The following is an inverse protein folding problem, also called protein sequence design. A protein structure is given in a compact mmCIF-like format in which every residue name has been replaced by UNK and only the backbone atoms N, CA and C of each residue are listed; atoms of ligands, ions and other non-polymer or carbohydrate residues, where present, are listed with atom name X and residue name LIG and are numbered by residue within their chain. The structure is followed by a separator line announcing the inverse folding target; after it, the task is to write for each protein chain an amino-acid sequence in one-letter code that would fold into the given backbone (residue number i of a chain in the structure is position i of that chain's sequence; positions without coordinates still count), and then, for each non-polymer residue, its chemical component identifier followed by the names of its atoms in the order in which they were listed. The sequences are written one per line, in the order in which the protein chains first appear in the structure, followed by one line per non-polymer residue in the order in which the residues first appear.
data_IF_342684367902
#
_entry.id   IF_342684367902
#
_cell.length_a   1.000
_cell.length_b   1.000
_cell.length_c   1.000
_cell.angle_alpha   90.00
_cell.angle_beta   90.00
_cell.angle_gamma   90.00
#
_symmetry.space_group_name_H-M   'P 1'
#
loop_
_entity.id
_entity.type
_entity.pdbx_description
1 polymer ?
#
# COMPACT_ATOMS: atom_id res chain seq x y z
N UNK A 1 31.00 -40.93 74.17
CA UNK A 1 31.95 -40.38 73.27
C UNK A 1 31.02 -40.43 72.13
N UNK A 2 31.36 -39.41 71.51
CA UNK A 2 31.56 -38.62 70.07
C UNK A 2 31.70 -40.08 68.72
N UNK A 3 31.47 -38.97 67.78
CA UNK A 3 30.31 -38.68 67.01
C UNK A 3 30.33 -38.81 65.45
N UNK A 4 29.45 -37.97 64.30
CA UNK A 4 29.64 -37.79 63.38
C UNK A 4 29.09 -38.42 62.12
N UNK A 5 27.80 -38.05 61.80
CA UNK A 5 26.94 -37.73 60.42
C UNK A 5 28.57 -36.96 59.58
N UNK A 6 28.89 -37.46 58.43
CA UNK A 6 29.48 -36.79 57.50
C UNK A 6 29.25 -37.24 55.81
N UNK A 7 29.07 -36.16 55.48
CA UNK A 7 28.46 -36.92 53.88
C UNK A 7 27.66 -36.29 52.90
N UNK A 8 27.19 -34.62 53.31
CA UNK A 8 26.09 -33.93 51.70
C UNK A 8 27.22 -32.74 51.33
N UNK A 9 27.79 -33.41 50.50
CA UNK A 9 28.40 -32.05 49.54
C UNK A 9 27.45 -31.59 48.73
N UNK A 10 27.10 -30.74 48.57
CA UNK A 10 26.75 -29.35 47.62
C UNK A 10 26.51 -29.60 46.61
N UNK A 11 25.17 -29.65 45.66
CA UNK A 11 25.01 -28.83 44.03
C UNK A 11 24.24 -28.06 44.50
N UNK A 12 24.68 -27.59 43.14
CA UNK A 12 23.55 -25.81 42.96
C UNK A 12 24.26 -25.00 43.54
N UNK A 13 25.15 -24.27 42.73
CA UNK A 13 25.60 -22.63 42.64
C UNK A 13 25.95 -22.81 41.12
N UNK A 14 25.42 -22.29 40.24
CA UNK A 14 25.75 -22.23 39.27
C UNK A 14 24.70 -21.64 37.67
N UNK A 15 23.19 -22.16 38.37
CA UNK A 15 22.21 -21.94 36.83
C UNK A 15 21.03 -20.48 37.02
N UNK A 16 22.08 -19.36 38.09
CA UNK A 16 20.83 -18.41 38.91
C UNK A 16 21.38 -16.99 37.97
N UNK A 17 22.89 -17.01 37.58
CA UNK A 17 23.10 -15.80 36.88
C UNK A 17 22.78 -15.44 35.69
N UNK A 18 22.57 -16.26 35.00
CA UNK A 18 21.94 -16.07 33.53
C UNK A 18 20.83 -15.39 33.45
N UNK A 19 19.76 -15.90 34.17
CA UNK A 19 18.21 -15.56 34.05
C UNK A 19 18.01 -13.68 34.37
N UNK A 20 19.59 -13.75 35.41
CA UNK A 20 19.13 -12.07 36.46
C UNK A 20 19.50 -11.58 35.03
N UNK A 21 20.73 -12.03 34.22
CA UNK A 21 21.10 -10.75 33.52
C UNK A 21 20.26 -10.63 32.25
N UNK A 22 19.26 -11.58 32.14
CA UNK A 22 18.49 -11.54 30.60
C UNK A 22 17.49 -10.07 31.03
N UNK A 23 17.10 -10.35 32.43
CA UNK A 23 15.76 -9.52 33.32
C UNK A 23 16.18 -7.98 33.14
N UNK A 24 17.87 -8.20 33.16
CA UNK A 24 18.03 -6.78 33.32
C UNK A 24 18.67 -6.21 31.99
N UNK A 25 18.67 -7.01 30.72
CA UNK A 25 18.75 -6.31 29.66
C UNK A 25 17.25 -6.15 29.31
N UNK A 26 16.73 -6.97 29.31
CA UNK A 26 15.23 -6.69 28.78
C UNK A 26 14.90 -4.99 29.69
N UNK A 27 15.29 -4.68 30.62
CA UNK A 27 14.29 -3.56 31.78
C UNK A 27 15.49 -2.48 30.89
N UNK A 28 16.34 -2.40 30.35
CA UNK A 28 17.18 -1.87 29.91
C UNK A 28 16.64 -1.27 28.25
N UNK A 29 16.14 -2.99 27.65
CA UNK A 29 15.68 -2.11 26.51
C UNK A 29 14.24 -1.54 26.80
N UNK A 30 13.66 -1.69 27.37
CA UNK A 30 12.08 -1.15 27.60
C UNK A 30 12.03 0.58 28.22
N UNK A 31 13.30 0.56 28.88
CA UNK A 31 13.93 1.92 29.53
C UNK A 31 13.98 3.01 27.96
N UNK A 32 15.29 2.42 27.13
CA UNK A 32 15.56 2.79 26.14
C UNK A 32 14.56 3.05 24.86
N UNK A 33 13.05 2.09 24.82
CA UNK A 33 12.16 2.30 23.74
C UNK A 33 11.36 3.54 24.56
N UNK A 34 11.26 3.51 25.91
CA UNK A 34 9.90 4.77 26.55
C UNK A 34 10.92 5.70 26.18
N UNK A 35 11.77 6.00 26.22
CA UNK A 35 13.20 7.65 26.24
C UNK A 35 12.83 7.86 24.15
N UNK A 36 12.61 6.86 23.21
CA UNK A 36 12.82 7.05 22.12
C UNK A 36 11.44 7.04 21.68
N UNK A 37 10.45 6.97 21.96
CA UNK A 37 8.84 7.23 22.59
C UNK A 37 8.36 8.38 22.97
N UNK A 38 9.25 8.79 23.95
CA UNK A 38 9.57 10.44 24.44
C UNK A 38 9.66 11.18 23.64
N UNK A 39 10.57 10.99 22.99
CA UNK A 39 11.47 11.96 21.83
C UNK A 39 10.59 11.94 20.60
N UNK A 40 9.78 10.91 20.41
CA UNK A 40 9.08 10.86 18.51
C UNK A 40 8.03 11.56 19.09
N UNK A 41 7.54 11.40 20.47
CA UNK A 41 6.25 12.62 20.49
C UNK A 41 6.45 13.78 20.83
N UNK A 42 7.67 14.21 20.95
CA UNK A 42 7.89 15.58 21.01
C UNK A 42 7.98 15.84 19.59
N UNK A 43 9.09 15.20 18.46
CA UNK A 43 9.39 15.57 17.43
C UNK A 43 7.87 15.73 16.21
N UNK A 44 6.97 14.86 16.68
CA UNK A 44 5.46 15.16 16.27
C UNK A 44 5.07 16.42 16.53
N UNK A 45 5.33 16.61 17.79
CA UNK A 45 4.38 18.19 18.34
C UNK A 45 4.99 19.01 17.30
N UNK A 46 6.21 19.04 17.72
CA UNK A 46 6.77 20.19 16.83
C UNK A 46 6.82 20.19 15.65
N UNK A 47 6.61 19.16 14.56
CA UNK A 47 6.43 19.30 13.31
C UNK A 47 4.70 19.86 13.61
N UNK A 48 3.81 19.23 13.87
CA UNK A 48 2.74 19.80 14.44
C UNK A 48 2.43 21.57 14.23
N UNK A 49 3.40 22.25 15.57
CA UNK A 49 3.24 23.29 15.89
C UNK A 49 3.52 23.79 14.63
N UNK A 50 4.88 23.82 13.50
CA UNK A 50 5.32 24.26 12.24
C UNK A 50 4.77 24.49 11.21
N UNK A 51 3.78 23.07 10.70
CA UNK A 51 2.70 23.05 10.26
C UNK A 51 1.43 23.87 10.31
N UNK A 52 1.01 24.16 11.63
CA UNK A 52 0.13 25.12 11.87
C UNK A 52 0.16 26.47 11.63
N UNK A 53 1.80 27.23 11.99
CA UNK A 53 2.56 28.22 11.93
C UNK A 53 2.38 28.79 10.42
N UNK A 54 2.35 27.57 9.62
CA UNK A 54 3.08 28.06 8.21
C UNK A 54 1.67 28.39 7.58
N UNK A 55 0.35 27.24 7.69
CA UNK A 55 -0.96 27.40 7.54
C UNK A 55 -1.11 28.79 8.17
N UNK A 56 -0.76 29.63 9.05
CA UNK A 56 -1.45 30.60 9.57
C UNK A 56 -0.86 31.56 8.87
N UNK A 57 0.60 31.71 8.69
CA UNK A 57 1.61 32.51 7.35
C UNK A 57 0.61 32.41 6.53
N UNK A 58 0.40 31.69 5.42
CA UNK A 58 -0.36 31.38 4.40
C UNK A 58 -1.80 32.09 4.51
N UNK A 59 -2.52 32.25 5.55
CA UNK A 59 -4.07 32.65 5.92
C UNK A 59 -3.67 33.94 5.60
N UNK A 60 -2.75 34.92 6.51
CA UNK A 60 -2.41 36.30 6.37
C UNK A 60 -2.20 36.70 5.00
N UNK A 61 -1.16 35.63 4.67
CA UNK A 61 -0.94 36.27 3.32
C UNK A 61 -2.21 36.46 2.30
N UNK A 62 -2.86 35.62 2.49
CA UNK A 62 -4.06 35.54 1.37
C UNK A 62 -5.08 36.75 2.17
N UNK A 63 -5.66 37.68 3.07
CA UNK A 63 -5.93 38.45 3.94
C UNK A 63 -5.35 39.81 4.09
N UNK A 64 -3.92 39.88 3.09
CA UNK A 64 -3.51 40.88 3.14
C UNK A 64 -3.27 41.15 1.61
N UNK A 65 -4.33 40.98 0.95
CA UNK A 65 -5.01 41.56 -0.51
C UNK A 65 -5.72 42.42 -0.39
N UNK A 66 -6.31 42.78 0.39
CA UNK A 66 -7.22 43.93 -0.14
C UNK A 66 -6.78 44.85 -1.56
N UNK A 67 -7.68 44.90 -2.74
CA UNK A 67 -7.67 45.47 -3.74
C UNK A 67 -7.43 46.72 -3.22
N UNK A 68 -7.02 47.38 -3.81
CA UNK A 68 -6.54 49.46 -3.67
C UNK A 68 -5.00 49.29 -3.50
N UNK A 69 -4.34 49.07 -4.67
CA UNK A 69 -3.81 50.26 -5.24
C UNK A 69 -3.25 50.02 -7.01
N UNK A 70 -4.20 50.85 -7.75
CA UNK A 70 -3.34 51.19 -8.88
C UNK A 70 -2.10 50.85 -10.01
N UNK A 71 -2.70 50.07 -11.09
CA UNK A 71 -1.90 49.90 -12.52
C UNK A 71 -3.43 49.76 -13.35
N UNK A 72 -2.87 50.67 -14.03
CA UNK A 72 -3.73 50.95 -15.28
C UNK A 72 -4.45 49.40 -16.36
N UNK A 73 -5.84 49.88 -16.30
CA UNK A 73 -6.16 48.67 -17.01
C UNK A 73 -6.66 48.77 -18.50
N UNK A 74 -5.36 49.65 -19.08
CA UNK A 74 -6.00 50.27 -20.64
C UNK A 74 -4.59 49.55 -21.44
N UNK A 75 -4.26 48.19 -21.36
CA UNK A 75 -3.11 47.70 -22.13
C UNK A 75 -3.76 46.62 -22.46
N UNK A 76 -5.14 46.04 -22.35
CA UNK A 76 -5.63 44.99 -22.86
C UNK A 76 -6.57 44.69 -23.99
N UNK A 77 -6.99 44.28 -25.14
CA UNK A 77 -7.87 44.71 -26.09
C UNK A 77 -8.86 43.95 -24.98
N UNK A 78 -9.94 44.89 -24.94
CA UNK A 78 -11.10 43.72 -24.52
C UNK A 78 -11.64 42.77 -25.37
N UNK A 79 -11.45 41.23 -25.27
CA UNK A 79 -12.27 40.52 -25.81
C UNK A 79 -13.51 40.53 -25.89
N UNK A 80 -14.10 41.21 -27.14
CA UNK A 80 -15.51 41.32 -27.36
C UNK A 80 -16.05 39.69 -27.33
N UNK A 81 -17.26 40.02 -26.30
CA UNK A 81 -17.80 38.85 -25.37
C UNK A 81 -18.14 37.81 -26.75
N UNK A 82 -17.69 37.43 -27.81
CA UNK A 82 -18.43 35.45 -28.42
C UNK A 82 -17.08 34.69 -28.31
N UNK A 83 -15.76 35.20 -27.51
CA UNK A 83 -14.99 34.24 -26.82
C UNK A 83 -15.56 33.75 -25.40
N UNK A 84 -16.33 34.25 -24.60
CA UNK A 84 -16.76 33.93 -23.27
C UNK A 84 -18.02 33.17 -23.19
N UNK A 85 -18.50 32.91 -24.26
CA UNK A 85 -19.61 32.12 -24.87
C UNK A 85 -19.29 31.12 -25.49
N UNK A 86 -18.44 31.15 -26.17
CA UNK A 86 -17.33 29.77 -26.74
C UNK A 86 -16.86 29.09 -25.84
N UNK A 87 -16.30 29.81 -25.02
CA UNK A 87 -15.56 28.63 -23.51
C UNK A 87 -16.40 28.34 -22.74
N UNK A 88 -17.84 28.71 -22.52
CA UNK A 88 -18.70 28.22 -21.76
C UNK A 88 -19.72 26.94 -22.22
N UNK A 89 -18.77 26.35 -23.74
CA UNK A 89 -19.31 25.50 -24.20
C UNK A 89 -18.10 23.93 -24.20
N UNK A 90 -17.06 24.37 -24.03
CA UNK A 90 -15.74 23.95 -23.26
C UNK A 90 -16.09 22.33 -22.12
N UNK A 91 -15.83 21.56 -22.42
CA UNK A 91 -16.13 20.74 -21.73
C UNK A 91 -15.43 20.88 -19.72
N UNK A 92 -14.68 21.71 -19.57
CA UNK A 92 -14.11 22.17 -18.48
C UNK A 92 -14.85 23.29 -17.95
N UNK A 93 -15.80 23.72 -18.15
CA UNK A 93 -16.28 24.75 -17.34
C UNK A 93 -17.49 24.15 -16.85
N UNK A 94 -18.41 22.99 -16.87
CA UNK A 94 -19.21 21.97 -15.89
C UNK A 94 -18.64 21.65 -14.35
N UNK A 95 -19.09 21.92 -14.01
CA UNK A 95 -18.30 21.97 -12.44
C UNK A 95 -18.57 20.50 -12.22
N UNK A 96 -20.03 19.77 -12.27
CA UNK A 96 -20.33 18.64 -11.90
C UNK A 96 -19.31 17.32 -12.50
N UNK A 97 -19.10 17.80 -13.90
CA UNK A 97 -18.55 16.45 -14.86
C UNK A 97 -17.03 16.77 -14.12
N UNK A 98 -16.34 17.88 -13.80
CA UNK A 98 -15.16 17.82 -13.19
C UNK A 98 -15.16 17.11 -11.70
N UNK A 99 -16.13 17.28 -10.82
CA UNK A 99 -16.30 16.41 -9.67
C UNK A 99 -16.25 14.76 -9.72
N UNK A 100 -17.34 14.70 -10.87
CA UNK A 100 -17.34 13.19 -11.17
C UNK A 100 -15.86 12.91 -11.73
N UNK A 101 -15.18 13.03 -12.55
CA UNK A 101 -13.40 12.86 -13.15
C UNK A 101 -12.77 12.58 -11.54
N UNK A 102 -13.15 13.91 -10.85
CA UNK A 102 -12.28 13.72 -9.63
C UNK A 102 -12.39 12.87 -8.60
N UNK A 103 -13.90 12.59 -8.25
CA UNK A 103 -14.22 11.16 -7.63
C UNK A 103 -13.34 9.90 -8.05
N UNK A 104 -14.10 9.68 -9.71
CA UNK A 104 -13.64 8.64 -10.47
C UNK A 104 -12.25 8.51 -10.01
N UNK A 105 -10.97 9.47 -10.55
CA UNK A 105 -9.58 9.40 -10.11
C UNK A 105 -9.06 9.08 -8.39
N UNK A 106 -10.03 9.88 -7.33
CA UNK A 106 -9.73 9.05 -6.39
C UNK A 106 -10.26 7.83 -5.64
N UNK A 107 -11.53 7.47 -6.08
CA UNK A 107 -11.62 5.54 -6.10
C UNK A 107 -10.71 4.69 -7.12
N UNK A 108 -10.26 5.14 -8.43
CA UNK A 108 -9.16 4.30 -8.51
C UNK A 108 -7.89 4.43 -7.86
N UNK A 109 -8.07 5.47 -7.66
CA UNK A 109 -6.78 5.76 -6.83
C UNK A 109 -6.41 4.59 -5.10
N UNK A 110 -7.69 4.32 -4.40
CA UNK A 110 -7.87 3.72 -3.98
C UNK A 110 -7.78 2.67 -3.58
N UNK A 111 -8.50 1.92 -4.71
CA UNK A 111 -8.58 0.77 -5.54
C UNK A 111 -7.33 0.21 -5.70
N UNK A 112 -6.22 1.13 -6.48
CA UNK A 112 -5.02 0.36 -6.51
C UNK A 112 -4.12 0.51 -5.29
N UNK A 113 -4.57 1.31 -4.22
CA UNK A 113 -3.83 1.17 -3.05
C UNK A 113 -4.29 0.01 -2.49
N UNK A 114 -5.55 -0.38 -2.17
CA UNK A 114 -5.90 -1.77 -1.62
C UNK A 114 -5.16 -2.87 -2.06
N UNK A 115 -5.04 -2.96 -3.71
CA UNK A 115 -4.96 -3.85 -4.67
C UNK A 115 -3.21 -4.25 -4.23
N UNK A 116 -2.65 -2.97 -3.88
CA UNK A 116 -1.01 -2.74 -3.62
C UNK A 116 -0.82 -3.28 -2.02
N UNK A 117 -1.98 -2.95 -1.75
CA UNK A 117 -1.68 -3.66 0.02
C UNK A 117 -1.76 -5.38 0.10
N UNK A 118 -2.77 -5.70 -0.32
CA UNK A 118 -3.19 -7.14 -0.58
C UNK A 118 -1.77 -8.06 -1.39
N UNK A 119 -1.28 -7.30 -2.59
CA UNK A 119 -0.40 -7.62 -2.41
C UNK A 119 1.17 -7.70 -1.69
N UNK A 120 1.21 -7.09 -1.41
CA UNK A 120 2.40 -6.60 -0.05
C UNK A 120 2.05 -7.68 1.09
N UNK A 121 0.76 -7.70 1.47
CA UNK A 121 0.45 -8.28 2.95
C UNK A 121 0.79 -10.08 2.16
N UNK A 122 0.35 -10.50 1.25
CA UNK A 122 0.77 -11.77 0.64
C UNK A 122 2.30 -12.08 1.19
N UNK A 123 3.53 -11.37 0.76
CA UNK A 123 5.09 -11.64 1.22
C UNK A 123 5.12 -11.63 2.63
N UNK A 124 4.07 -11.18 3.48
CA UNK A 124 4.12 -12.03 4.63
C UNK A 124 3.40 -12.44 5.55
N UNK A 125 2.64 -13.04 4.70
CA UNK A 125 1.78 -14.43 4.55
C UNK A 125 2.82 -15.61 4.93
N UNK A 126 2.67 -16.50 5.78
CA UNK A 126 3.37 -17.85 5.60
C UNK A 126 2.87 -18.46 4.51
N UNK A 127 3.88 -19.60 3.77
CA UNK A 127 3.95 -19.94 2.36
C UNK A 127 2.44 -20.64 2.41
N UNK A 128 1.65 -20.86 1.84
CA UNK A 128 0.55 -22.61 1.91
C UNK A 128 1.51 -23.55 1.62
N UNK A 129 0.87 -24.54 2.71
CA UNK A 129 0.93 -26.06 2.78
C UNK A 129 1.44 -26.38 1.41
N UNK A 130 0.93 -26.11 0.53
CA UNK A 130 0.18 -26.52 -1.19
C UNK A 130 0.99 -25.75 -2.00
N UNK A 131 2.63 -25.23 -1.55
CA UNK A 131 3.25 -24.38 -2.37
C UNK A 131 3.42 -25.12 -3.56
N UNK A 132 2.72 -26.02 -4.66
CA UNK A 132 2.89 -26.54 -5.39
C UNK A 132 2.26 -25.59 -6.83
N UNK A 133 2.44 -26.09 -7.84
CA UNK A 133 2.25 -25.36 -9.06
C UNK A 133 1.54 -26.40 -10.03
N UNK A 134 0.55 -26.19 -11.24
CA UNK A 134 -0.20 -27.11 -12.01
C UNK A 134 0.03 -26.80 -13.14
N UNK A 135 -0.04 -27.37 -14.13
CA UNK A 135 -0.75 -27.39 -15.14
C UNK A 135 -2.19 -27.62 -15.67
N UNK A 136 -3.01 -26.55 -16.10
CA UNK A 136 -4.54 -26.96 -16.58
C UNK A 136 -4.33 -26.78 -17.91
N UNK A 137 -4.53 -27.92 -18.59
CA UNK A 137 -4.78 -28.57 -20.65
C UNK A 137 -6.19 -27.95 -20.80
N UNK A 138 -6.06 -26.66 -21.39
CA UNK A 138 -7.70 -26.21 -22.23
C UNK A 138 -7.57 -26.74 -23.85
N UNK A 139 -8.70 -27.65 -24.45
CA UNK A 139 -8.59 -27.84 -25.72
C UNK A 139 -9.37 -26.05 -26.09
N UNK A 140 -8.18 -25.60 -27.18
CA UNK A 140 -8.52 -25.29 -28.29
C UNK A 140 -8.67 -25.29 -29.75
N UNK A 141 -9.86 -24.77 -30.10
CA UNK A 141 -9.77 -24.77 -32.08
C UNK A 141 -8.61 -24.54 -32.82
N UNK A 142 -7.98 -23.33 -32.27
CA UNK A 142 -7.03 -22.88 -33.15
C UNK A 142 -6.01 -22.20 -32.01
N UNK A 143 -4.59 -21.91 -32.52
CA UNK A 143 -3.88 -21.13 -31.93
C UNK A 143 -3.91 -19.50 -31.79
N UNK A 144 -4.46 -19.10 -30.27
CA UNK A 144 -4.96 -18.41 -29.48
C UNK A 144 -3.41 -17.33 -30.06
N UNK A 145 -3.41 -16.01 -29.61
CA UNK A 145 -2.09 -15.39 -28.97
C UNK A 145 -2.32 -15.33 -27.48
N UNK A 146 -1.01 -15.20 -26.96
CA UNK A 146 -1.13 -15.13 -25.64
C UNK A 146 -1.80 -14.02 -25.00
N UNK A 147 -1.55 -12.79 -25.41
CA UNK A 147 -2.64 -11.49 -24.92
C UNK A 147 -4.00 -12.00 -25.31
N UNK A 148 -4.58 -12.58 -26.30
CA UNK A 148 -6.21 -13.02 -26.24
C UNK A 148 -6.56 -14.16 -25.16
N UNK A 149 -5.66 -15.14 -24.73
CA UNK A 149 -6.10 -16.15 -23.67
C UNK A 149 -6.16 -15.22 -22.54
N UNK A 150 -5.31 -14.35 -22.23
CA UNK A 150 -5.37 -13.46 -21.11
C UNK A 150 -6.72 -12.55 -21.02
N UNK A 151 -6.70 -12.12 -22.38
CA UNK A 151 -7.89 -11.13 -22.03
C UNK A 151 -9.49 -11.99 -22.27
N UNK A 152 -9.43 -13.68 -22.67
CA UNK A 152 -10.44 -14.59 -22.58
C UNK A 152 -10.72 -14.76 -20.72
N UNK A 153 -9.57 -15.19 -20.66
CA UNK A 153 -9.88 -15.21 -18.98
C UNK A 153 -10.06 -14.33 -18.47
N UNK A 154 -9.58 -12.73 -18.44
CA UNK A 154 -10.39 -11.74 -18.06
C UNK A 154 -11.67 -11.73 -17.82
N UNK A 155 -12.35 -12.02 -19.39
CA UNK A 155 -13.81 -12.19 -19.47
C UNK A 155 -14.16 -13.07 -18.58
N UNK A 156 -13.98 -13.99 -18.29
CA UNK A 156 -14.40 -15.24 -17.79
C UNK A 156 -14.46 -14.60 -16.21
N UNK A 157 -14.19 -13.55 -15.54
CA UNK A 157 -13.91 -12.86 -13.93
C UNK A 157 -12.51 -13.28 -13.76
N UNK A 158 -11.30 -14.22 -14.65
CA UNK A 158 -10.33 -15.10 -13.95
C UNK A 158 -9.37 -14.02 -13.63
N UNK A 159 -8.21 -13.68 -12.49
CA UNK A 159 -7.74 -12.88 -12.57
C UNK A 159 -6.16 -13.35 -13.13
N UNK A 160 -6.36 -12.67 -14.41
CA UNK A 160 -4.36 -12.94 -14.82
C UNK A 160 -3.25 -12.73 -14.20
N UNK A 161 -3.67 -12.70 -12.98
CA UNK A 161 -2.23 -12.51 -11.90
C UNK A 161 -1.68 -13.74 -11.20
N UNK A 162 -3.04 -14.86 -11.46
CA UNK A 162 -2.96 -15.77 -11.00
C UNK A 162 -2.27 -16.91 -11.83
N UNK A 163 -2.00 -16.82 -13.17
CA UNK A 163 -1.60 -17.36 -14.37
C UNK A 163 -0.12 -17.07 -14.42
N UNK A 164 0.74 -17.97 -14.17
CA UNK A 164 2.48 -17.50 -14.21
C UNK A 164 2.73 -18.16 -15.44
N UNK A 165 2.28 -19.23 -15.73
CA UNK A 165 2.72 -19.06 -17.47
C UNK A 165 1.39 -19.54 -18.70
N UNK A 166 1.74 -19.52 -19.77
CA UNK A 166 0.62 -20.09 -20.81
C UNK A 166 2.04 -20.41 -21.73
N UNK A 167 1.69 -22.18 -22.13
CA UNK A 167 2.41 -22.55 -22.85
C UNK A 167 1.79 -23.46 -23.51
N UNK A 168 2.02 -23.86 -25.37
CA UNK A 168 1.18 -24.55 -26.00
C UNK A 168 1.93 -25.62 -26.27
N UNK A 169 1.64 -26.75 -25.51
CA UNK A 169 2.14 -28.60 -25.76
C UNK A 169 1.63 -29.33 -27.46
N UNK A 170 0.25 -28.83 -28.02
CA UNK A 170 -0.09 -28.86 -29.07
C UNK A 170 -0.60 -27.49 -29.87
N UNK A 171 -1.20 -27.89 -31.11
CA UNK A 171 -1.91 -26.90 -32.35
C UNK A 171 -3.14 -26.61 -31.12
N UNK A 172 -3.79 -27.44 -30.95
CA UNK A 172 -5.67 -27.45 -30.11
C UNK A 172 -5.07 -27.64 -28.86
N UNK A 173 -4.10 -27.41 -27.98
CA UNK A 173 -4.01 -27.39 -26.54
C UNK A 173 -3.68 -26.09 -26.23
N UNK A 174 -4.16 -25.64 -24.69
CA UNK A 174 -3.37 -24.89 -24.38
C UNK A 174 -3.25 -24.95 -22.91
N UNK A 175 -1.73 -24.74 -22.66
CA UNK A 175 -1.40 -25.35 -20.67
C UNK A 175 -1.16 -24.46 -20.09
N UNK A 176 -1.96 -23.94 -19.13
CA UNK A 176 -1.70 -22.83 -17.69
C UNK A 176 -0.93 -22.73 -16.85
N UNK A 177 -0.20 -22.67 -16.24
CA UNK A 177 0.52 -22.91 -15.46
C UNK A 177 0.26 -22.12 -14.08
N UNK A 178 -0.22 -22.83 -13.18
CA UNK A 178 -0.78 -21.96 -11.65
C UNK A 178 -0.61 -22.10 -10.57
N UNK A 179 -0.75 -21.79 -9.23
CA UNK A 179 -0.73 -22.19 -8.03
C UNK A 179 -1.63 -22.92 -8.37
N UNK A 180 -1.60 -24.02 -6.92
CA UNK A 180 -2.43 -24.96 -6.73
C UNK A 180 -3.64 -24.12 -5.84
N UNK A 181 -3.15 -23.06 -4.61
CA UNK A 181 -4.36 -22.15 -4.27
C UNK A 181 -5.48 -21.62 -4.95
N UNK A 182 -4.85 -21.59 -6.16
CA UNK A 182 -5.93 -21.18 -7.10
C UNK A 182 -6.65 -21.86 -7.80
N UNK A 183 -6.81 -23.22 -7.78
CA UNK A 183 -6.76 -24.47 -8.44
C UNK A 183 -8.50 -24.21 -8.11
N UNK A 184 -9.37 -23.60 -7.31
CA UNK A 184 -10.82 -23.80 -7.36
C UNK A 184 -11.42 -22.70 -7.91
N UNK A 185 -10.50 -21.58 -8.30
CA UNK A 185 -11.06 -20.39 -9.05
C UNK A 185 -11.21 -20.62 -10.84
N UNK A 186 -10.64 -21.36 -10.90
CA UNK A 186 -10.44 -22.03 -12.45
C UNK A 186 -11.07 -23.40 -12.93
N UNK A 187 -11.90 -23.81 -11.82
CA UNK A 187 -12.73 -25.48 -11.89
C UNK A 187 -14.26 -24.94 -11.61
N UNK A 188 -15.00 -23.97 -11.70
CA UNK A 188 -15.73 -23.05 -11.70
C UNK A 188 -16.24 -23.35 -13.46
#
# INVERSE_FOLDING_TARGET
MNPEFSGATSSQVAQTDNSQTDSQSLLNMIQLLTKELASARTETERLRVQTAQLQEQLNQQNNASNPTNHLNPSEFPPFQNTATALLQLTPWHQPEKLQKIKDQLTAQRQQRRLQRQEAAARLLQPPSTNQRFKYIYLPIKARVSIGQVRSCLRKLDINNNRIIDIHYPDRNIVALLIHNDYEDELRQ
#
